data_IF_539725215989
#
_entry.id   IF_539725215989
#
_cell.length_a   1.000
_cell.length_b   1.000
_cell.length_c   1.000
_cell.angle_alpha   90.00
_cell.angle_beta   90.00
_cell.angle_gamma   90.00
#
_symmetry.space_group_name_H-M   'P 1'
#
loop_
_entity.id
_entity.type
_entity.pdbx_description
1 polymer ?
#
# COMPACT_ATOMS: atom_id res chain seq x y z
N UNK A 1 -28.11 -12.55 40.46
CA UNK A 1 -27.61 -11.18 40.46
C UNK A 1 -26.18 -11.16 40.36
N UNK A 2 -26.05 -11.49 39.29
CA UNK A 2 -23.84 -11.94 38.78
C UNK A 2 -24.27 -11.83 37.32
N UNK A 3 -24.63 -11.39 36.20
CA UNK A 3 -24.42 -11.38 34.64
C UNK A 3 -24.64 -9.88 34.14
N UNK A 4 -23.92 -8.98 34.27
CA UNK A 4 -23.46 -7.85 33.19
C UNK A 4 -22.29 -7.50 33.24
N UNK A 5 -20.88 -8.00 32.73
CA UNK A 5 -19.68 -6.92 32.73
C UNK A 5 -19.07 -7.65 31.40
N UNK A 6 -19.73 -7.63 30.31
CA UNK A 6 -19.70 -8.29 28.70
C UNK A 6 -18.77 -6.87 28.62
N UNK A 7 -17.39 -6.70 29.11
CA UNK A 7 -16.55 -5.84 28.64
C UNK A 7 -16.38 -5.92 26.96
N UNK A 8 -16.98 -4.95 26.30
CA UNK A 8 -17.08 -4.65 24.97
C UNK A 8 -16.35 -4.91 24.27
N UNK A 9 -15.80 -6.38 23.62
CA UNK A 9 -15.05 -6.46 23.09
C UNK A 9 -15.17 -6.01 21.76
N UNK A 10 -14.35 -4.93 21.65
CA UNK A 10 -14.12 -3.96 20.52
C UNK A 10 -13.80 -5.13 19.16
N UNK A 11 -14.73 -5.26 18.70
CA UNK A 11 -14.36 -6.11 17.19
C UNK A 11 -13.03 -5.57 16.21
N UNK A 12 -12.24 -6.07 16.16
CA UNK A 12 -10.74 -6.48 15.59
C UNK A 12 -11.43 -5.22 14.36
N UNK A 13 -10.79 -4.58 13.71
CA UNK A 13 -11.02 -4.07 12.28
C UNK A 13 -10.63 -4.97 11.45
N UNK A 14 -11.88 -4.79 10.72
CA UNK A 14 -11.20 -5.50 9.02
C UNK A 14 -10.86 -4.76 8.45
N UNK A 15 -9.28 -5.91 7.84
CA UNK A 15 -8.51 -5.11 7.26
C UNK A 15 -8.10 -6.25 6.36
N UNK A 16 -8.58 -5.22 4.71
CA UNK A 16 -7.94 -5.84 3.64
C UNK A 16 -6.28 -4.93 3.22
N UNK A 17 -5.53 -6.10 2.62
CA UNK A 17 -4.34 -6.06 2.30
C UNK A 17 -4.74 -5.77 0.73
N UNK A 18 -4.00 -4.96 -0.38
CA UNK A 18 -3.71 -5.04 -1.54
C UNK A 18 -2.29 -4.45 -1.82
N UNK A 19 -1.73 -5.42 -2.44
CA UNK A 19 -0.33 -6.15 -2.62
C UNK A 19 -0.18 -5.72 -4.18
N UNK A 20 0.65 -4.44 -4.53
CA UNK A 20 0.76 -3.70 -5.72
C UNK A 20 2.19 -4.66 -6.15
N UNK A 21 1.93 -5.26 -7.47
CA UNK A 21 3.04 -6.13 -7.79
C UNK A 21 3.23 -5.78 -9.48
N UNK A 22 2.56 -4.67 -10.07
CA UNK A 22 2.39 -5.38 -11.42
C UNK A 22 3.03 -4.55 -12.67
N UNK A 23 4.69 -3.82 -11.88
CA UNK A 23 5.40 -3.08 -12.52
C UNK A 23 6.72 -3.81 -13.32
N UNK A 24 6.94 -3.30 -13.79
CA UNK A 24 8.13 -4.24 -15.12
C UNK A 24 9.46 -4.07 -14.63
N UNK A 25 9.91 -3.71 -13.67
CA UNK A 25 11.12 -3.37 -13.44
C UNK A 25 12.28 -3.42 -14.09
N UNK A 26 11.90 -2.39 -15.07
CA UNK A 26 12.88 -1.76 -15.75
C UNK A 26 14.46 -1.86 -15.56
N UNK A 27 14.65 -1.36 -14.44
CA UNK A 27 15.88 -1.27 -13.31
C UNK A 27 16.66 -2.22 -13.14
N UNK A 28 15.91 -3.10 -12.75
CA UNK A 28 16.30 -4.56 -12.67
C UNK A 28 16.91 -5.51 -13.59
N UNK A 29 16.85 -5.31 -15.06
CA UNK A 29 17.19 -5.59 -15.87
C UNK A 29 18.94 -6.32 -16.15
N UNK A 30 18.78 -7.74 -16.18
CA UNK A 30 18.61 -8.45 -17.08
C UNK A 30 17.52 -9.18 -15.79
N UNK A 31 17.28 -9.43 -14.59
CA UNK A 31 16.78 -10.11 -13.37
C UNK A 31 15.21 -10.03 -13.82
N UNK A 32 15.00 -8.71 -14.77
CA UNK A 32 13.09 -8.78 -14.69
C UNK A 32 13.05 -9.52 -16.19
N UNK A 33 13.94 -9.90 -17.38
CA UNK A 33 13.48 -10.44 -18.48
C UNK A 33 12.45 -11.36 -18.51
N UNK A 34 12.26 -12.37 -18.02
CA UNK A 34 11.17 -13.11 -18.52
C UNK A 34 10.47 -13.27 -16.49
N UNK A 35 10.67 -12.22 -15.65
CA UNK A 35 9.51 -11.97 -14.74
C UNK A 35 9.15 -10.40 -14.00
N UNK A 36 8.02 -10.53 -13.21
CA UNK A 36 7.94 -9.21 -12.54
C UNK A 36 8.94 -9.04 -11.72
N UNK A 37 9.31 -7.73 -11.55
CA UNK A 37 9.82 -7.41 -9.91
C UNK A 37 10.08 -8.14 -8.93
N UNK A 38 8.42 -8.18 -8.03
CA UNK A 38 8.24 -8.82 -6.90
C UNK A 38 8.94 -10.36 -7.29
N UNK A 39 8.92 -11.04 -8.32
CA UNK A 39 9.00 -12.50 -8.60
C UNK A 39 10.73 -12.49 -8.33
N UNK A 40 11.83 -11.22 -8.45
CA UNK A 40 13.34 -11.87 -8.31
C UNK A 40 13.63 -12.47 -7.18
N UNK A 41 14.30 -13.06 -7.27
CA UNK A 41 14.57 -14.24 -5.78
C UNK A 41 15.59 -12.82 -5.36
N UNK A 42 15.93 -13.23 -4.31
CA UNK A 42 16.48 -12.65 -3.32
C UNK A 42 16.97 -13.56 -2.27
N UNK A 43 18.12 -13.21 -1.72
CA UNK A 43 18.66 -14.00 -0.23
C UNK A 43 18.80 -15.53 0.02
N UNK A 44 18.88 -16.19 -1.72
CA UNK A 44 18.94 -18.01 -1.72
C UNK A 44 17.01 -18.42 -2.19
N UNK A 45 15.92 -18.19 -1.24
CA UNK A 45 14.75 -19.73 -1.32
C UNK A 45 13.74 -18.22 -1.28
N UNK A 46 13.71 -16.97 -1.07
CA UNK A 46 13.02 -15.94 -0.87
C UNK A 46 12.49 -14.92 -2.15
N UNK A 47 11.95 -14.23 -2.84
CA UNK A 47 11.55 -13.18 -3.76
C UNK A 47 10.98 -11.84 -3.10
N UNK A 48 11.32 -11.43 -3.81
CA UNK A 48 10.93 -9.45 -3.30
C UNK A 48 9.50 -9.53 -2.43
N UNK A 49 8.84 -10.67 -3.52
CA UNK A 49 7.17 -10.06 -2.31
C UNK A 49 7.33 -10.64 -1.50
N UNK A 50 8.18 -11.70 -0.90
CA UNK A 50 7.61 -12.48 0.10
C UNK A 50 8.36 -11.44 1.85
N UNK A 51 8.71 -10.29 0.87
CA UNK A 51 9.29 -9.51 2.64
C UNK A 51 8.00 -8.58 2.76
N UNK A 52 7.06 -8.10 2.06
CA UNK A 52 5.37 -7.62 2.32
C UNK A 52 4.69 -8.46 2.97
N UNK A 53 4.38 -9.60 2.41
CA UNK A 53 3.51 -10.61 2.47
C UNK A 53 4.15 -11.25 3.85
N UNK A 54 5.32 -11.51 4.44
CA UNK A 54 5.91 -12.02 5.50
C UNK A 54 5.68 -10.71 6.59
N UNK A 55 5.23 -9.73 6.42
CA UNK A 55 5.13 -8.03 7.23
C UNK A 55 3.75 -7.91 7.66
N UNK A 56 2.89 -8.68 6.50
CA UNK A 56 1.45 -8.68 6.63
C UNK A 56 0.84 -9.78 7.46
N UNK A 57 1.49 -10.86 7.02
CA UNK A 57 0.82 -11.90 7.68
C UNK A 57 1.39 -12.04 9.03
N UNK A 58 2.82 -11.74 9.52
CA UNK A 58 3.42 -11.59 11.02
C UNK A 58 2.48 -10.66 11.92
N UNK A 59 1.77 -9.54 11.26
CA UNK A 59 0.93 -9.07 11.94
C UNK A 59 -0.33 -9.23 11.51
N UNK A 60 -0.50 -10.33 11.17
CA UNK A 60 -2.60 -10.93 11.54
C UNK A 60 -3.32 -10.62 10.41
N UNK A 61 -2.54 -9.74 9.24
CA UNK A 61 -3.74 -9.38 8.40
C UNK A 61 -3.09 -11.08 7.58
N UNK A 62 -4.40 -11.47 7.18
CA UNK A 62 -4.34 -12.81 6.62
C UNK A 62 -5.59 -13.00 5.06
N UNK A 63 -5.85 -11.29 4.63
CA UNK A 63 -6.76 -11.11 3.81
C UNK A 63 -6.16 -10.23 2.86
N UNK A 64 -5.39 -10.84 1.69
CA UNK A 64 -4.56 -10.52 0.80
C UNK A 64 -4.85 -10.20 -0.56
N UNK A 65 -5.14 -9.52 -1.34
CA UNK A 65 -5.17 -9.45 -2.80
C UNK A 65 -3.52 -9.27 -3.03
N UNK A 66 -3.10 -9.77 -4.29
CA UNK A 66 -1.80 -9.38 -5.10
C UNK A 66 -2.13 -8.79 -5.93
N UNK A 67 -2.10 -7.22 -6.54
CA UNK A 67 -2.99 -7.16 -7.88
C UNK A 67 -1.40 -7.57 -9.11
N UNK A 68 -1.54 -7.78 -9.78
CA UNK A 68 -0.48 -8.69 -10.78
C UNK A 68 -0.99 -8.25 -12.77
N UNK A 69 0.21 -7.78 -12.68
CA UNK A 69 0.20 -7.16 -14.63
C UNK A 69 1.15 -7.87 -15.42
N UNK A 70 2.40 -7.48 -15.25
CA UNK A 70 3.21 -7.79 -16.00
C UNK A 70 4.06 -9.09 -16.06
N UNK A 71 4.17 -10.08 -16.65
CA UNK A 71 5.04 -11.42 -16.74
C UNK A 71 5.05 -11.46 -15.24
N UNK A 72 3.89 -11.96 -15.22
CA UNK A 72 3.22 -12.77 -13.48
C UNK A 72 3.65 -13.81 -13.63
N UNK A 73 3.15 -14.61 -13.97
CA UNK A 73 3.30 -16.35 -14.16
C UNK A 73 3.74 -16.84 -12.88
N UNK A 74 5.42 -16.50 -12.76
CA UNK A 74 6.28 -17.27 -11.64
C UNK A 74 5.83 -16.73 -10.62
N UNK A 75 5.31 -15.22 -10.32
CA UNK A 75 4.65 -15.00 -9.34
C UNK A 75 3.87 -15.37 -8.71
N UNK A 76 2.55 -15.27 -9.77
CA UNK A 76 1.47 -16.22 -9.21
C UNK A 76 1.58 -17.56 -8.86
N UNK A 77 2.25 -18.16 -9.43
CA UNK A 77 2.97 -19.57 -8.94
C UNK A 77 3.18 -19.40 -7.81
N UNK A 78 4.65 -18.65 -7.41
CA UNK A 78 4.95 -18.77 -6.22
C UNK A 78 4.06 -18.46 -4.56
N UNK A 79 3.27 -16.97 -5.16
CA UNK A 79 2.07 -16.81 -4.04
C UNK A 79 1.57 -18.18 -3.90
N UNK A 80 0.94 -18.94 -5.27
CA UNK A 80 -0.09 -19.95 -4.76
C UNK A 80 0.28 -20.95 -4.12
N UNK A 81 1.97 -21.59 -4.24
CA UNK A 81 2.41 -22.54 -3.53
C UNK A 81 3.44 -22.26 -2.41
N UNK A 82 4.03 -20.77 -1.78
CA UNK A 82 4.53 -20.68 -0.61
C UNK A 82 3.37 -19.91 0.06
N UNK A 83 2.63 -19.61 0.45
CA UNK A 83 2.03 -18.45 0.32
C UNK A 83 0.32 -18.63 0.45
N UNK A 84 0.20 -20.22 0.49
CA UNK A 84 -1.32 -20.89 0.82
C UNK A 84 -1.50 -20.73 1.98
N UNK A 85 -2.66 -20.36 2.58
CA UNK A 85 -3.54 -20.29 3.37
C UNK A 85 -4.46 -21.12 4.00
N UNK A 86 -4.42 -21.76 4.43
CA UNK A 86 -5.92 -22.91 5.01
C UNK A 86 -6.18 -22.62 6.45
N UNK A 87 -7.38 -22.69 6.15
CA UNK A 87 -8.38 -22.40 7.93
C UNK A 87 -9.35 -22.08 8.03
N UNK A 88 -10.18 -22.25 8.69
CA UNK A 88 -11.77 -22.23 9.38
C UNK A 88 -12.61 -20.81 8.80
N UNK A 89 -11.44 -19.81 9.02
CA UNK A 89 -11.75 -18.64 8.19
C UNK A 89 -11.23 -17.61 7.37
N UNK A 90 -12.58 -16.80 6.37
CA UNK A 90 -12.37 -16.43 5.54
C UNK A 90 -11.01 -16.29 5.41
N UNK A 91 -9.70 -16.35 5.22
CA UNK A 91 -8.60 -15.74 4.96
C UNK A 91 -7.81 -16.55 3.53
N UNK A 92 -7.11 -15.56 3.05
CA UNK A 92 -6.89 -15.86 1.42
C UNK A 92 -5.35 -14.83 1.27
N UNK A 93 -4.53 -15.23 0.74
CA UNK A 93 -3.66 -14.84 -0.02
C UNK A 93 -3.49 -14.82 -1.58
N UNK A 94 -4.09 -14.28 -2.77
CA UNK A 94 -4.55 -14.49 -3.92
C UNK A 94 -3.73 -13.64 -4.62
N UNK A 95 -3.30 -14.41 -5.67
CA UNK A 95 -2.44 -13.27 -6.90
C UNK A 95 -3.61 -12.79 -7.38
N UNK A 96 -4.55 -11.70 -7.94
CA UNK A 96 -5.63 -11.01 -8.98
C UNK A 96 -4.52 -10.34 -10.28
N UNK A 97 -4.68 -11.03 -11.56
CA UNK A 97 -4.26 -10.34 -12.61
C UNK A 97 -5.18 -9.58 -12.93
N UNK A 98 -4.88 -8.87 -13.93
CA UNK A 98 -5.69 -7.64 -15.02
C UNK A 98 -6.51 -8.40 -14.99
N UNK A 99 -8.33 -8.00 -14.97
CA UNK A 99 -8.97 -8.53 -15.21
C UNK A 99 -9.80 -7.82 -16.65
N UNK A 100 -8.94 -6.74 -16.99
CA UNK A 100 -10.15 -5.72 -18.09
C UNK A 100 -11.26 -5.37 -17.99
N UNK A 101 -11.53 -5.14 -16.50
CA UNK A 101 -12.97 -5.17 -15.95
C UNK A 101 -13.61 -3.31 -16.48
N UNK A 102 -12.94 -3.00 -16.63
CA UNK A 102 -13.19 -1.24 -17.15
C UNK A 102 -12.83 -1.14 -18.87
N UNK A 103 -12.76 -2.42 -19.36
CA UNK A 103 -12.84 -1.89 -21.07
C UNK A 103 -11.29 -2.81 -21.51
N UNK A 104 -11.19 -3.05 -22.40
CA UNK A 104 -9.90 -3.72 -22.86
C UNK A 104 -8.63 -2.74 -22.68
N UNK A 105 -8.15 -2.82 -21.25
CA UNK A 105 -6.88 -2.00 -21.54
C UNK A 105 -5.88 -2.25 -19.85
N UNK A 106 -5.25 -2.61 -20.22
CA UNK A 106 -4.00 -3.05 -18.96
C UNK A 106 -4.05 -1.66 -17.92
N UNK A 107 -3.79 -1.80 -16.70
CA UNK A 107 -3.50 -0.97 -15.07
C UNK A 107 -2.93 0.19 -16.27
N UNK A 108 -3.55 1.49 -16.26
CA UNK A 108 -2.83 2.93 -16.74
C UNK A 108 -2.00 3.27 -15.42
N UNK A 109 -2.17 3.08 -14.06
CA UNK A 109 -1.25 3.15 -13.11
C UNK A 109 -1.70 2.14 -11.67
N UNK A 110 -1.21 2.33 -10.58
CA UNK A 110 -1.07 1.80 -8.95
C UNK A 110 -2.70 2.34 -8.62
N UNK A 111 -3.25 3.06 -9.00
CA UNK A 111 -4.56 3.22 -8.39
C UNK A 111 -5.51 2.96 -9.33
N UNK A 112 -5.25 3.00 -10.64
CA UNK A 112 -6.13 2.60 -11.89
C UNK A 112 -6.31 0.50 -11.76
N UNK A 113 -5.08 0.46 -11.08
CA UNK A 113 -4.93 -1.34 -10.52
C UNK A 113 -6.42 -1.49 -9.57
N UNK A 114 -6.75 -0.76 -8.86
CA UNK A 114 -7.24 -0.95 -7.64
C UNK A 114 -8.32 -0.35 -8.13
N UNK A 115 -9.59 0.45 -8.94
CA UNK A 115 -10.09 1.06 -9.22
C UNK A 115 -10.92 -0.13 -10.17
N UNK A 116 -9.63 -1.35 -10.78
CA UNK A 116 -10.83 -2.52 -11.49
C UNK A 116 -10.39 -3.51 -10.70
N UNK A 117 -10.18 -3.57 -9.25
CA UNK A 117 -10.28 -4.72 -8.39
C UNK A 117 -10.76 -4.04 -7.68
N UNK A 118 -12.40 -3.05 -7.56
CA UNK A 118 -12.91 -2.70 -6.60
C UNK A 118 -14.37 -3.68 -6.06
N UNK A 119 -14.22 -4.72 -6.43
CA UNK A 119 -15.18 -5.71 -6.44
C UNK A 119 -14.31 -6.48 -5.37
N UNK A 120 -13.46 -6.89 -5.01
CA UNK A 120 -12.26 -7.06 -3.73
C UNK A 120 -12.75 -6.18 -2.40
N UNK A 121 -12.64 -4.98 -2.19
CA UNK A 121 -13.28 -3.99 -1.51
C UNK A 121 -15.07 -4.40 -1.07
N UNK A 122 -15.79 -4.61 -2.18
CA UNK A 122 -17.09 -4.69 -2.00
C UNK A 122 -17.38 -5.87 -1.80
N UNK A 123 -16.89 -6.79 -1.81
CA UNK A 123 -16.80 -8.38 -1.36
C UNK A 123 -16.10 -8.57 0.03
N UNK A 124 -15.45 -8.29 0.37
CA UNK A 124 -15.03 -8.47 1.57
C UNK A 124 -15.11 -7.39 2.47
N UNK A 125 -15.87 -6.24 2.08
CA UNK A 125 -16.25 -4.99 3.01
C UNK A 125 -15.49 -4.94 4.26
N UNK A 126 -14.23 -4.11 4.12
CA UNK A 126 -13.05 -3.98 5.60
C UNK A 126 -13.68 -2.83 5.44
N UNK A 127 -13.05 -2.47 7.09
CA UNK A 127 -12.73 -1.08 7.85
C UNK A 127 -11.71 -0.03 7.34
N UNK A 128 -10.69 -0.66 6.45
CA UNK A 128 -9.44 -0.41 6.23
C UNK A 128 -8.75 -1.08 5.72
N UNK A 129 -8.19 -0.36 4.38
CA UNK A 129 -7.54 -1.32 3.18
C UNK A 129 -5.81 -0.48 3.40
N UNK A 130 -5.07 -1.44 3.38
CA UNK A 130 -3.67 -1.04 3.01
C UNK A 130 -3.23 -1.72 1.71
N UNK A 131 -2.65 -0.67 1.15
CA UNK A 131 -2.04 -0.50 -0.23
C UNK A 131 -0.78 -0.60 0.04
N UNK A 132 -0.05 -1.39 -0.57
CA UNK A 132 1.38 -2.06 -0.24
C UNK A 132 2.24 -2.47 -1.73
N UNK A 133 3.48 -2.07 -1.92
CA UNK A 133 4.25 -2.01 -2.93
C UNK A 133 5.13 -3.47 -2.71
N UNK A 134 4.90 -4.07 -3.63
CA UNK A 134 5.79 -5.65 -3.50
C UNK A 134 7.30 -5.36 -3.99
N UNK A 135 7.76 -4.07 -4.12
CA UNK A 135 9.15 -4.00 -4.78
C UNK A 135 10.42 -3.20 -4.02
N UNK A 136 9.90 -3.78 -3.07
CA UNK A 136 11.46 -3.41 -1.64
C UNK A 136 11.42 -3.92 -0.64
N UNK A 137 12.91 -4.23 -0.37
CA UNK A 137 13.07 -4.91 0.95
C UNK A 137 12.82 -4.04 2.07
N UNK A 138 12.23 -4.21 3.19
CA UNK A 138 12.07 -4.12 4.48
C UNK A 138 11.37 -4.72 5.64
N UNK A 139 11.30 -3.85 6.96
CA UNK A 139 10.85 -4.69 8.16
C UNK A 139 9.97 -3.68 8.72
N UNK A 140 8.73 -3.90 8.61
CA UNK A 140 7.72 -3.17 9.44
C UNK A 140 6.34 -4.41 10.29
N UNK A 141 5.98 -3.75 11.11
CA UNK A 141 4.83 -4.13 11.60
C UNK A 141 3.56 -3.24 11.48
N UNK A 142 2.58 -3.44 10.23
CA UNK A 142 1.97 -2.83 9.64
C UNK A 142 0.68 -2.76 10.49
N UNK A 143 0.35 -3.58 11.71
CA UNK A 143 -0.99 -3.15 12.56
C UNK A 143 0.11 -2.12 13.78
N UNK A 144 1.23 -1.63 13.57
CA UNK A 144 1.10 -0.23 14.46
C UNK A 144 1.33 0.85 13.65
N UNK A 145 1.08 0.98 12.52
CA UNK A 145 0.55 1.78 11.15
C UNK A 145 -0.93 2.11 11.21
N UNK A 146 -1.88 0.69 11.11
CA UNK A 146 -3.44 0.74 11.20
C UNK A 146 -3.40 1.26 12.44
N UNK A 147 -3.07 1.09 13.53
CA UNK A 147 -3.17 1.96 14.96
C UNK A 147 -2.70 3.85 14.84
N UNK A 148 -2.17 3.32 14.76
CA UNK A 148 -1.38 5.02 14.27
C UNK A 148 -2.90 5.55 13.19
N UNK A 149 -3.50 5.14 12.02
CA UNK A 149 -4.51 5.55 10.95
C UNK A 149 -5.59 5.73 11.96
N UNK A 150 -5.45 4.74 12.48
CA UNK A 150 -6.90 4.84 13.45
C UNK A 150 -6.92 6.26 14.53
N UNK A 151 -5.96 5.99 14.97
CA UNK A 151 -5.59 7.45 16.07
C UNK A 151 -5.93 9.13 15.91
N UNK A 152 -5.21 8.38 15.06
CA UNK A 152 -5.03 9.80 13.51
C UNK A 152 -6.02 10.57 13.69
N UNK A 153 -7.30 9.87 13.05
CA UNK A 153 -8.40 10.17 12.22
C UNK A 153 -9.05 10.63 11.07
N UNK A 154 -7.67 10.37 10.40
CA UNK A 154 -7.36 10.76 8.89
C UNK A 154 -8.05 9.67 8.26
N UNK A 155 -8.09 10.30 6.97
CA UNK A 155 -8.61 9.22 5.65
C UNK A 155 -7.59 8.21 5.29
N UNK A 156 -6.17 9.01 5.19
CA UNK A 156 -5.16 8.51 4.81
C UNK A 156 -3.36 8.36 5.67
N UNK A 157 -2.66 7.54 5.58
CA UNK A 157 -1.90 7.42 6.19
C UNK A 157 -0.50 6.97 5.51
N UNK A 158 0.24 7.84 5.59
CA UNK A 158 1.48 6.90 4.45
C UNK A 158 2.79 6.34 5.12
N UNK A 159 3.27 5.62 5.45
CA UNK A 159 4.70 5.41 5.83
C UNK A 159 5.82 5.86 5.20
N UNK A 160 6.40 6.21 5.66
CA UNK A 160 7.45 7.38 5.61
C UNK A 160 8.67 7.14 6.46
N UNK A 161 9.95 7.04 5.71
CA UNK A 161 10.50 6.98 6.08
C UNK A 161 11.93 7.99 6.25
N UNK A 162 12.55 7.67 7.54
CA UNK A 162 13.47 8.99 7.88
C UNK A 162 14.74 9.05 7.01
N UNK A 163 15.13 9.93 5.74
CA UNK A 163 16.25 9.44 5.24
C UNK A 163 17.13 11.01 5.43
N UNK A 164 18.43 11.09 4.62
CA UNK A 164 19.16 12.30 5.00
C UNK A 164 18.75 13.05 3.62
N UNK A 165 18.48 14.56 3.37
CA UNK A 165 17.56 15.38 2.38
C UNK A 165 18.59 14.98 1.24
N UNK A 166 19.73 15.56 1.63
CA UNK A 166 20.83 14.97 -0.04
C UNK A 166 20.55 13.79 -0.65
N UNK A 167 20.19 12.62 -0.17
CA UNK A 167 19.76 11.86 -0.43
C UNK A 167 18.49 11.46 -1.27
N UNK A 168 17.67 11.91 -0.74
CA UNK A 168 16.11 12.12 -0.98
C UNK A 168 15.36 12.66 -2.25
N UNK A 169 16.19 12.81 -3.01
CA UNK A 169 15.79 13.23 -4.34
C UNK A 169 15.11 12.54 -5.64
N UNK A 170 15.33 11.14 -5.13
CA UNK A 170 14.96 10.20 -6.14
C UNK A 170 13.59 9.58 -5.39
N UNK A 171 13.19 9.96 -4.34
CA UNK A 171 11.58 9.49 -3.51
C UNK A 171 11.00 10.32 -3.64
N UNK A 172 9.16 9.73 -3.12
CA UNK A 172 8.49 10.85 -2.80
C UNK A 172 8.90 11.51 -1.86
N UNK A 173 9.07 12.94 -1.39
CA UNK A 173 9.53 13.22 -0.06
C UNK A 173 7.62 13.86 0.84
N UNK A 174 7.90 13.83 1.84
CA UNK A 174 6.59 14.13 2.94
C UNK A 174 6.94 15.65 3.58
N UNK A 175 6.55 16.84 3.73
CA UNK A 175 6.19 17.62 4.37
C UNK A 175 5.11 17.27 5.51
N UNK A 176 4.77 17.57 6.86
CA UNK A 176 4.29 17.28 7.84
C UNK A 176 4.37 18.39 9.35
N UNK A 177 3.43 18.60 9.60
CA UNK A 177 3.45 19.26 10.62
C UNK A 177 3.40 18.51 11.95
N UNK A 178 3.69 19.44 12.95
CA UNK A 178 4.40 18.56 14.54
C UNK A 178 3.20 17.49 14.84
N UNK A 179 2.09 17.47 14.59
CA UNK A 179 1.27 16.44 14.85
C UNK A 179 1.19 15.13 14.06
N UNK A 180 1.85 15.10 12.93
CA UNK A 180 1.89 14.26 11.77
C UNK A 180 1.07 14.45 10.56
N UNK A 181 0.11 15.57 10.53
CA UNK A 181 -0.50 15.85 9.32
C UNK A 181 0.51 16.04 8.17
N UNK A 182 0.13 15.70 7.15
CA UNK A 182 1.06 15.63 5.79
C UNK A 182 0.36 17.21 4.90
N UNK A 183 1.05 18.12 5.02
CA UNK A 183 1.09 19.49 4.30
C UNK A 183 1.45 19.47 2.90
N UNK A 184 2.12 18.53 2.63
CA UNK A 184 2.86 18.64 1.50
C UNK A 184 3.36 17.31 0.82
N UNK A 185 2.86 17.08 -0.18
CA UNK A 185 3.67 15.13 -0.94
C UNK A 185 4.70 15.82 -1.91
N UNK A 186 5.52 15.70 -2.42
CA UNK A 186 6.29 16.34 -3.36
C UNK A 186 7.26 15.15 -3.97
N UNK A 187 6.86 14.64 -5.04
CA UNK A 187 7.19 14.03 -6.13
C UNK A 187 8.46 14.20 -6.50
N UNK A 188 9.57 13.67 -6.33
CA UNK A 188 11.49 13.57 -6.62
C UNK A 188 11.79 15.08 -6.39
N UNK A 189 11.47 15.82 -5.52
CA UNK A 189 11.88 17.41 -5.12
C UNK A 189 13.57 17.65 -5.50
N UNK A 190 13.56 18.63 -6.34
CA UNK A 190 15.44 18.88 -6.10
C UNK A 190 15.88 19.38 -4.80
N UNK A 191 14.65 19.77 -3.79
CA UNK A 191 15.30 20.42 -2.72
C UNK A 191 14.33 19.69 -1.54
N UNK A 192 14.29 18.50 -1.31
CA UNK A 192 13.53 17.70 0.09
C UNK A 192 13.34 18.72 1.19
N UNK A 193 12.17 18.96 1.90
CA UNK A 193 11.43 19.73 2.99
C UNK A 193 12.33 18.62 4.40
N UNK A 194 12.59 19.56 5.09
CA UNK A 194 12.99 18.99 6.62
C UNK A 194 11.44 18.43 7.52
N UNK A 195 12.10 17.72 8.33
CA UNK A 195 10.90 17.38 8.77
C UNK A 195 10.74 18.34 10.12
N UNK A 196 9.82 18.29 11.06
CA UNK A 196 9.71 19.42 11.86
C UNK A 196 10.92 19.31 13.21
N UNK A 197 11.17 18.07 13.30
CA UNK A 197 12.16 17.88 14.39
C UNK A 197 13.92 17.88 14.19
N UNK A 198 14.13 17.53 13.16
CA UNK A 198 15.26 17.93 12.37
C UNK A 198 15.22 18.23 10.17
N UNK A 199 15.95 19.37 10.27
CA UNK A 199 15.99 20.61 9.39
C UNK A 199 16.87 19.37 8.02
N UNK A 200 17.84 18.70 8.36
CA UNK A 200 18.60 17.98 7.45
C UNK A 200 18.06 16.26 6.78
N UNK A 201 17.00 16.05 7.51
CA UNK A 201 16.54 14.88 7.68
C UNK A 201 14.59 15.14 6.77
N UNK A 202 14.61 14.32 5.73
CA UNK A 202 13.00 13.91 5.21
C UNK A 202 12.86 12.71 5.54
N UNK A 203 11.40 12.35 5.67
CA UNK A 203 10.53 11.67 5.45
C UNK A 203 10.44 11.37 3.88
N UNK A 204 10.94 10.48 3.32
CA UNK A 204 10.87 9.61 2.37
C UNK A 204 9.85 8.36 2.35
N UNK A 205 8.56 8.89 0.89
CA UNK A 205 7.41 7.65 0.94
C UNK A 205 7.86 5.99 0.80
N UNK A 206 7.29 5.07 1.75
CA UNK A 206 7.93 4.44 1.47
C UNK A 206 6.85 3.62 0.24
N UNK A 207 5.87 4.25 -0.57
CA UNK A 207 4.72 3.53 -1.00
C UNK A 207 3.67 2.70 -0.31
N UNK A 208 4.00 2.77 0.91
CA UNK A 208 3.08 1.73 1.26
C UNK A 208 1.70 2.99 2.50
N UNK A 209 0.29 2.35 2.21
CA UNK A 209 -0.50 3.23 2.60
C UNK A 209 -1.55 2.31 3.84
N UNK A 210 -2.56 3.03 4.54
CA UNK A 210 -3.48 2.79 4.90
C UNK A 210 -4.86 3.71 5.03
N UNK A 211 -5.54 3.38 4.48
CA UNK A 211 -6.75 4.20 4.58
C UNK A 211 -7.71 3.72 4.68
N UNK A 212 -9.02 4.26 5.27
CA UNK A 212 -11.01 4.38 5.51
C UNK A 212 -10.89 3.97 4.01
N UNK A 213 -11.83 2.65 4.57
CA UNK A 213 -12.31 2.21 3.22
C UNK A 213 -13.15 3.24 1.97
N UNK A 214 -14.16 3.87 3.03
CA UNK A 214 -15.13 4.79 2.15
C UNK A 214 -14.08 5.76 1.53
N UNK A 215 -13.36 6.21 2.17
CA UNK A 215 -12.72 7.70 1.81
C UNK A 215 -11.90 7.40 0.25
N UNK A 216 -10.93 5.73 0.44
CA UNK A 216 -10.58 5.68 -0.58
C UNK A 216 -11.43 5.55 -0.99
N UNK A 217 -12.04 4.74 -1.65
CA UNK A 217 -13.01 3.71 -2.57
C UNK A 217 -13.74 5.51 -3.60
N UNK A 218 -14.02 6.69 -2.79
CA UNK A 218 -14.25 7.58 -3.15
C UNK A 218 -13.97 8.13 -3.95
N UNK A 219 -11.85 8.53 -3.21
CA UNK A 219 -10.89 9.19 -4.08
C UNK A 219 -10.89 8.59 -5.08
N UNK A 220 -10.99 7.15 -5.51
CA UNK A 220 -10.33 6.25 -6.28
C UNK A 220 -11.43 6.77 -7.61
N UNK A 221 -12.64 6.98 -7.49
CA UNK A 221 -14.00 6.87 -8.15
C UNK A 221 -14.37 8.23 -8.92
N UNK A 222 -13.55 9.08 -7.86
CA UNK A 222 -13.29 11.03 -8.21
C UNK A 222 -12.05 10.63 -9.64
N UNK A 223 -11.13 10.09 -9.02
CA UNK A 223 -9.55 10.45 -9.87
C UNK A 223 -10.23 9.66 -11.68
N UNK A 224 -10.81 8.55 -11.26
CA UNK A 224 -10.93 7.75 -12.69
C UNK A 224 -12.00 8.28 -12.95
N UNK A 225 -12.07 9.61 -12.71
CA UNK A 225 -12.95 10.53 -14.11
C UNK A 225 -11.97 11.61 -14.44
N UNK A 226 -10.85 12.16 -13.90
CA UNK A 226 -10.13 12.93 -14.05
C UNK A 226 -9.42 12.40 -15.69
N UNK A 227 -9.16 13.11 -16.78
CA UNK A 227 -8.50 12.90 -17.96
C UNK A 227 -7.37 13.25 -17.73
N UNK A 228 -6.33 14.06 -16.80
CA UNK A 228 -5.32 14.46 -16.82
C UNK A 228 -4.69 13.91 -15.78
N UNK A 229 -5.48 13.02 -14.72
CA UNK A 229 -4.74 12.30 -14.10
C UNK A 229 -3.80 10.89 -14.63
N UNK A 230 -2.82 10.27 -13.88
CA UNK A 230 -2.29 9.35 -14.18
C UNK A 230 -2.30 7.86 -13.63
N UNK A 231 -3.34 8.68 -12.55
CA UNK A 231 -4.45 7.42 -11.58
C UNK A 231 -2.83 6.41 -10.88
N UNK A 232 -2.43 7.54 -10.30
CA UNK A 232 -1.25 7.12 -9.27
C UNK A 232 -1.13 7.33 -7.85
N UNK A 233 -1.14 6.01 -7.19
CA UNK A 233 -1.58 6.01 -5.37
C UNK A 233 -0.53 7.62 -5.01
N UNK A 234 1.02 7.69 -5.58
CA UNK A 234 1.61 8.54 -5.07
C UNK A 234 1.08 10.09 -5.15
N UNK A 235 0.64 9.91 -7.01
CA UNK A 235 1.24 11.15 -7.83
C UNK A 235 -0.40 11.62 -7.84
N UNK A 236 -1.40 11.16 -7.60
CA UNK A 236 -3.05 11.69 -7.57
C UNK A 236 -3.70 11.62 -6.35
N UNK A 237 -3.00 10.28 -5.79
CA UNK A 237 -4.34 9.59 -4.77
C UNK A 237 -4.26 10.43 -3.28
N UNK A 238 -2.96 10.68 -3.26
CA UNK A 238 -2.13 10.79 -1.73
C UNK A 238 -2.39 12.75 -1.36
N UNK A 239 -2.32 13.34 -2.72
CA UNK A 239 -2.01 14.96 -2.94
C UNK A 239 -3.77 14.58 -2.77
N UNK A 240 -5.13 14.08 -3.27
CA UNK A 240 -5.88 14.41 -3.00
C UNK A 240 -6.56 14.36 -1.74
N UNK A 241 -5.64 13.78 -0.42
CA UNK A 241 -5.95 13.40 0.45
C UNK A 241 -5.09 15.01 1.33
N UNK A 242 -4.07 15.25 0.88
CA UNK A 242 -2.98 16.07 1.57
C UNK A 242 -4.08 17.31 0.89
N UNK A 243 -4.68 18.39 0.16
CA UNK A 243 -4.96 19.15 -0.20
C UNK A 243 -6.67 18.86 0.63
N UNK A 244 -7.15 17.94 1.26
CA UNK A 244 -8.04 18.09 2.69
C UNK A 244 -8.07 18.30 3.42
N UNK A 245 -6.69 18.29 4.06
CA UNK A 245 -6.07 17.65 5.35
C UNK A 245 -6.16 16.54 6.02
N UNK A 246 -6.57 15.45 5.33
CA UNK A 246 -7.10 14.36 5.92
C UNK A 246 -5.85 13.23 5.76
N UNK A 247 -4.53 13.83 5.26
CA UNK A 247 -3.06 12.94 5.18
C UNK A 247 -2.70 12.23 6.81
N UNK A 248 -1.44 11.83 7.13
CA UNK A 248 -0.77 11.63 8.27
C UNK A 248 0.25 10.95 7.93
N UNK A 249 0.85 11.38 8.28
CA UNK A 249 2.55 10.42 8.64
C UNK A 249 2.81 9.46 9.28
N UNK A 250 3.20 7.90 8.91
CA UNK A 250 3.64 7.10 10.28
C UNK A 250 5.09 6.90 9.92
N UNK A 251 6.07 7.42 10.85
CA UNK A 251 7.23 6.97 11.19
C UNK A 251 7.98 5.66 10.97
#
# INVERSE_FOLDING_TARGET
MLFNTLVGVKSQPRVLAIVLAGGEGKRLFPLTADRAKPAVPFGGNYRLIDFVLSNLVNAGYMRIAVLTQYKSHSLDRHVATAWNVSGPTPQYIASVPAQQRRGKRWYNGSADAIVQSLNLIYDDKPDYVLVFGADHVYRMDPSQMVENHIASGKSATVAGIRVPRAEATAFGCIQSDENGTITEFLEKPANPPGTPDDPNVTFASMGNYVFSTEALVQALLEDEQNEDSAHDMGGDIIPYFVNQGEANVYD
#
